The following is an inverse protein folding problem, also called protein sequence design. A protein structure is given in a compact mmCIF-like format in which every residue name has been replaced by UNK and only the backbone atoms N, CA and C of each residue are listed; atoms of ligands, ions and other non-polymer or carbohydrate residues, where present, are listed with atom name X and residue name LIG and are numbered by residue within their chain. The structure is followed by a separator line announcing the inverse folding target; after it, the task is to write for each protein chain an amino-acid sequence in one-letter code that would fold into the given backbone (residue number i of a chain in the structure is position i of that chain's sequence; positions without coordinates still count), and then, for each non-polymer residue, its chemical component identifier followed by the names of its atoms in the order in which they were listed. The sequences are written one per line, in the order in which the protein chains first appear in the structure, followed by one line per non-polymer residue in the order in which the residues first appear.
data_IF_247575790945
#
_entry.id   IF_247575790945
#
_cell.length_a   1.000
_cell.length_b   1.000
_cell.length_c   1.000
_cell.angle_alpha   90.00
_cell.angle_beta   90.00
_cell.angle_gamma   90.00
#
_symmetry.space_group_name_H-M   'P 1'
#
loop_
_entity.id
_entity.type
_entity.pdbx_description
1 polymer ?
#
# COMPACT_ATOMS: atom_id res chain seq x y z
N UNK A 1 -3.87 14.56 -4.85
CA UNK A 1 -3.43 13.47 -5.74
C UNK A 1 -3.78 12.60 -5.13
N UNK A 2 -4.21 11.73 -6.30
CA UNK A 2 -4.75 10.36 -6.30
C UNK A 2 -4.02 9.42 -4.98
N UNK A 3 -5.09 8.86 -4.20
CA UNK A 3 -4.44 7.86 -3.34
C UNK A 3 -3.21 8.07 -2.26
N UNK A 4 -3.49 9.80 -1.81
CA UNK A 4 -2.28 10.16 -1.10
C UNK A 4 -2.51 9.77 0.13
N UNK A 5 -3.61 9.60 0.84
CA UNK A 5 -4.00 8.71 2.25
C UNK A 5 -3.30 7.24 2.03
N UNK A 6 -3.44 6.99 1.33
CA UNK A 6 -2.90 5.28 1.13
C UNK A 6 -1.12 6.02 0.87
N UNK A 7 -0.27 6.44 0.43
CA UNK A 7 0.76 6.89 0.53
C UNK A 7 1.24 7.04 2.25
N UNK A 8 0.49 8.24 2.65
CA UNK A 8 0.73 8.99 4.01
C UNK A 8 0.42 7.69 5.28
N UNK A 9 -0.65 6.43 4.63
CA UNK A 9 -0.58 5.37 5.81
C UNK A 9 0.18 4.53 5.64
N UNK A 10 0.78 4.55 4.30
CA UNK A 10 2.44 3.50 4.58
C UNK A 10 3.20 4.11 5.17
N UNK A 11 3.35 5.62 4.75
CA UNK A 11 4.73 6.18 5.59
C UNK A 11 4.83 6.36 6.96
N UNK A 12 3.26 6.70 7.53
CA UNK A 12 3.31 6.67 9.06
C UNK A 12 3.72 5.44 9.17
N UNK A 13 3.11 3.90 8.42
CA UNK A 13 3.52 3.09 9.41
C UNK A 13 5.32 2.46 9.27
N UNK A 14 5.92 3.14 8.20
CA UNK A 14 7.26 2.88 7.91
C UNK A 14 7.42 1.67 6.72
N UNK A 15 6.19 1.45 6.12
CA UNK A 15 5.82 0.16 4.89
C UNK A 15 6.33 1.08 4.17
N UNK A 16 7.15 0.63 3.30
CA UNK A 16 7.63 0.75 1.67
C UNK A 16 6.14 0.29 0.70
N UNK A 17 6.33 0.89 -0.27
CA UNK A 17 5.19 0.58 -1.35
C UNK A 17 5.24 -0.46 -1.85
N UNK A 18 7.08 -0.55 -2.57
CA UNK A 18 7.26 -2.11 -3.17
C UNK A 18 6.85 -3.65 -2.25
N UNK A 19 7.22 -3.40 -0.42
CA UNK A 19 6.74 -4.42 0.34
C UNK A 19 5.10 -4.59 -0.02
N UNK A 20 4.21 -3.74 -0.17
CA UNK A 20 2.82 -4.07 -0.17
C UNK A 20 2.64 -4.32 -1.45
N UNK A 21 3.53 -4.19 -2.72
CA UNK A 21 3.53 -4.62 -4.13
C UNK A 21 3.58 -6.14 -3.93
N UNK A 22 5.00 -6.83 -2.95
CA UNK A 22 4.82 -8.11 -2.97
C UNK A 22 4.04 -8.97 -2.41
N UNK A 23 3.26 -8.19 -1.17
CA UNK A 23 2.30 -8.58 -0.58
C UNK A 23 1.20 -8.81 -1.50
N UNK A 24 0.52 -8.20 -2.36
CA UNK A 24 -0.04 -8.20 -3.47
C UNK A 24 0.15 -9.26 -4.35
N UNK A 25 1.47 -9.45 -4.83
CA UNK A 25 2.26 -10.35 -5.91
C UNK A 25 1.96 -9.66 -6.85
N UNK A 26 2.15 -8.51 -7.16
CA UNK A 26 2.48 -7.76 -8.22
C UNK A 26 3.70 -7.54 -8.33
N UNK A 27 4.24 -6.45 -9.62
CA UNK A 27 5.28 -5.98 -10.05
C UNK A 27 5.01 -4.50 -9.42
N UNK A 28 6.17 -4.04 -8.18
CA UNK A 28 5.97 -3.01 -8.19
C UNK A 28 5.55 -1.51 -9.39
N UNK A 29 5.95 -1.92 -10.30
CA UNK A 29 5.48 -0.87 -11.52
C UNK A 29 4.39 -0.69 -11.92
N UNK A 30 4.00 -2.35 -11.63
CA UNK A 30 2.28 -2.51 -11.65
C UNK A 30 1.42 -1.41 -10.47
N UNK A 31 2.18 -1.84 -9.33
CA UNK A 31 1.57 -1.34 -8.06
C UNK A 31 1.94 0.69 -8.43
N UNK A 32 2.78 1.13 -8.66
CA UNK A 32 2.53 2.66 -8.91
C UNK A 32 1.63 2.55 -10.09
N UNK A 33 1.66 2.29 -10.98
CA UNK A 33 0.19 2.85 -12.32
C UNK A 33 -0.52 2.50 -11.22
N UNK A 34 -1.06 1.50 -10.58
CA UNK A 34 -2.21 1.43 -10.04
C UNK A 34 -2.68 2.50 -9.10
N UNK A 35 -1.66 2.91 -8.56
CA UNK A 35 -1.79 4.45 -7.56
C UNK A 35 -2.14 5.66 -8.61
N UNK A 36 -2.19 5.85 -9.72
CA UNK A 36 -1.80 6.70 -10.30
C UNK A 36 -3.58 6.86 -10.73
N UNK A 37 -4.26 5.79 -10.20
CA UNK A 37 -5.94 6.18 -10.60
C UNK A 37 -6.62 5.75 -9.29
N UNK A 38 -7.83 6.43 -9.60
CA UNK A 38 -8.29 6.08 -7.92
C UNK A 38 -8.92 4.81 -7.71
N UNK A 39 -8.24 4.35 -6.92
CA UNK A 39 -8.53 2.72 -6.41
C UNK A 39 -10.18 2.47 -5.82
N UNK A 40 -10.50 1.61 -6.46
CA UNK A 40 -12.09 1.20 -5.70
C UNK A 40 -11.85 0.95 -4.45
N UNK A 41 -13.03 0.89 -3.61
CA UNK A 41 -13.04 0.44 -2.08
C UNK A 41 -12.43 -0.55 -1.85
N UNK A 42 -13.14 -1.72 -2.05
CA UNK A 42 -12.36 -2.77 -2.12
C UNK A 42 -10.68 -3.09 -1.99
N UNK A 43 -10.31 -3.07 -2.72
CA UNK A 43 -8.94 -2.59 -3.03
C UNK A 43 -8.30 -1.75 -2.40
N UNK A 44 -8.49 -0.71 -1.78
CA UNK A 44 -8.01 0.28 -0.83
C UNK A 44 -8.26 -0.29 0.50
N UNK A 45 -8.89 -0.97 0.95
CA UNK A 45 -9.44 -1.83 2.35
C UNK A 45 -8.19 -2.76 2.36
N UNK A 46 -7.97 -3.42 1.04
CA UNK A 46 -7.13 -4.22 1.20
C UNK A 46 -5.86 -4.32 1.26
N UNK A 47 -5.11 -3.08 1.07
CA UNK A 47 -3.91 -1.88 0.84
C UNK A 47 -3.87 -1.63 2.08
N UNK A 48 -5.07 -1.33 2.94
CA UNK A 48 -4.62 -0.62 3.87
C UNK A 48 -4.69 -2.13 5.10
N UNK A 49 -5.07 -2.77 5.03
CA UNK A 49 -5.07 -3.95 5.53
C UNK A 49 -3.57 -4.25 6.32
N UNK A 50 -3.04 -4.65 4.15
CA UNK A 50 -1.59 -4.91 3.96
C UNK A 50 -0.73 -4.17 4.74
N UNK A 51 -1.11 -3.03 5.16
CA UNK A 51 0.03 -2.03 5.43
C UNK A 51 0.23 -1.60 6.77
N UNK A 52 -1.00 -2.29 7.51
CA UNK A 52 -1.29 -2.74 8.72
C UNK A 52 -0.61 -3.66 9.20
N UNK A 53 -0.26 -5.15 8.67
CA UNK A 53 0.06 -6.34 9.07
C UNK A 53 1.79 -5.91 8.84
N UNK A 54 2.16 -5.35 7.76
CA UNK A 54 3.30 -5.02 7.75
C UNK A 54 3.73 -3.90 8.72
N UNK A 55 2.87 -3.21 9.31
CA UNK A 55 3.87 -2.23 10.23
C UNK A 55 3.75 -3.11 11.54
N UNK A 56 2.93 -4.08 11.76
CA UNK A 56 3.29 -4.74 13.30
C UNK A 56 4.39 -5.87 12.61
N UNK A 57 4.86 -6.17 11.55
CA UNK A 57 6.14 -6.99 11.27
C UNK A 57 7.35 -5.84 11.66
N UNK A 58 7.43 -4.82 11.28
CA UNK A 58 8.07 -3.89 11.15
C UNK A 58 8.68 -3.21 12.49
N UNK A 59 7.41 -3.55 13.54
CA UNK A 59 7.72 -2.66 14.71
C UNK A 59 8.34 -3.31 15.87
N UNK A 60 9.25 -4.30 15.73
CA UNK A 60 9.93 -5.18 16.18
C UNK A 60 11.23 -4.16 16.98
#
# INVERSE_FOLDING_TARGET
MVNQDIRQAARAAGVKLWQVAEALEIADTTFSKRLRRPLPEPEREKILTIIQLLSQEVTR
#
